data_IF_814820855692
#
_entry.id   IF_814820855692
#
_cell.length_a   1.000
_cell.length_b   1.000
_cell.length_c   1.000
_cell.angle_alpha   90.00
_cell.angle_beta   90.00
_cell.angle_gamma   90.00
#
_symmetry.space_group_name_H-M   'P 1'
#
loop_
_entity.id
_entity.type
_entity.pdbx_description
1 polymer ?
#
# COMPACT_ATOMS: atom_id res chain seq x y z
N UNK A 1 6.25 -22.04 64.11
CA UNK A 1 6.38 -22.91 63.20
C UNK A 1 4.87 -22.38 62.02
N UNK A 2 5.43 -21.52 61.66
CA UNK A 2 5.48 -22.25 59.74
C UNK A 2 4.32 -23.05 59.78
N UNK A 3 3.08 -22.59 58.85
CA UNK A 3 3.18 -21.54 57.37
C UNK A 3 1.81 -21.33 57.37
N UNK A 4 1.73 -20.25 56.74
CA UNK A 4 0.73 -19.73 55.43
C UNK A 4 0.39 -18.29 55.30
N UNK A 5 1.70 -17.82 54.83
CA UNK A 5 0.83 -16.35 53.46
C UNK A 5 1.56 -16.22 52.39
N UNK A 6 1.56 -17.79 52.05
CA UNK A 6 1.87 -17.73 50.22
C UNK A 6 0.51 -17.57 49.50
N UNK A 7 -0.23 -17.98 50.27
CA UNK A 7 -1.34 -18.44 49.34
C UNK A 7 -2.30 -17.04 48.83
N UNK A 8 -2.28 -15.20 49.74
CA UNK A 8 -3.37 -14.10 49.18
C UNK A 8 -2.75 -13.41 48.16
N UNK A 9 -1.53 -13.72 48.38
CA UNK A 9 -0.73 -12.65 47.43
C UNK A 9 -0.83 -12.95 45.91
N UNK A 10 -1.33 -14.04 45.47
CA UNK A 10 -1.10 -14.48 44.08
C UNK A 10 -2.49 -14.32 43.00
N UNK A 11 -3.79 -14.02 44.07
CA UNK A 11 -5.19 -13.56 43.76
C UNK A 11 -5.51 -12.35 43.14
N UNK A 12 -4.64 -11.28 44.10
CA UNK A 12 -4.73 -9.72 43.70
C UNK A 12 -3.75 -9.55 42.63
N UNK A 13 -2.56 -10.08 42.37
CA UNK A 13 -2.19 -10.08 40.76
C UNK A 13 -2.50 -10.54 39.21
N UNK A 14 -3.54 -11.41 39.42
CA UNK A 14 -4.49 -11.62 38.66
C UNK A 14 -5.49 -10.85 38.50
N UNK A 15 -6.19 -10.08 39.33
CA UNK A 15 -7.25 -9.20 39.27
C UNK A 15 -7.03 -7.82 38.69
N UNK A 16 -5.68 -7.76 39.17
CA UNK A 16 -4.79 -6.25 38.38
C UNK A 16 -4.32 -6.22 36.89
N UNK A 17 -4.40 -7.18 36.52
CA UNK A 17 -4.13 -7.59 34.83
C UNK A 17 -5.01 -7.95 33.95
N UNK A 18 -6.77 -8.19 34.74
CA UNK A 18 -7.63 -8.31 33.72
C UNK A 18 -8.10 -7.06 33.01
N UNK A 19 -8.13 -6.18 34.06
CA UNK A 19 -8.67 -4.69 34.11
C UNK A 19 -7.89 -3.39 32.95
N UNK A 20 -6.66 -3.78 32.93
CA UNK A 20 -5.63 -3.14 32.07
C UNK A 20 -5.72 -3.06 30.43
N UNK A 21 -6.27 -4.20 29.94
CA UNK A 21 -6.75 -4.62 28.64
C UNK A 21 -8.10 -4.48 27.79
N UNK A 22 -9.05 -3.18 28.50
CA UNK A 22 -9.86 -3.34 27.75
C UNK A 22 -10.47 -1.67 27.79
N UNK A 23 -9.03 -0.89 27.57
CA UNK A 23 -9.06 0.66 27.24
C UNK A 23 -8.51 1.05 26.29
N UNK A 24 -8.60 0.30 25.12
CA UNK A 24 -8.13 0.67 23.79
C UNK A 24 -9.21 0.16 23.09
N UNK A 25 -10.70 0.08 23.07
CA UNK A 25 -11.48 0.86 22.09
C UNK A 25 -12.54 1.41 22.47
N UNK A 26 -12.26 2.57 22.27
CA UNK A 26 -13.67 4.26 22.13
C UNK A 26 -12.72 5.13 21.78
N UNK A 27 -12.46 5.19 20.37
CA UNK A 27 -12.96 6.68 19.60
C UNK A 27 -13.97 6.74 18.40
N UNK A 28 -15.11 6.28 19.49
CA UNK A 28 -16.31 5.87 17.99
C UNK A 28 -17.52 5.54 18.88
N UNK A 29 -17.93 7.06 19.38
CA UNK A 29 -19.66 7.02 19.11
C UNK A 29 -19.74 7.80 19.79
N UNK A 30 -20.34 8.85 18.78
CA UNK A 30 -21.34 10.21 19.12
C UNK A 30 -22.44 9.53 19.18
N UNK A 31 -23.52 9.29 19.75
CA UNK A 31 -24.84 9.31 19.54
C UNK A 31 -25.86 10.83 19.36
N UNK A 32 -26.43 10.55 18.33
CA UNK A 32 -27.48 12.16 18.30
C UNK A 32 -27.70 12.55 16.88
N UNK A 33 -28.23 11.89 16.01
CA UNK A 33 -29.41 12.49 15.56
C UNK A 33 -29.40 11.57 14.00
N UNK A 34 -30.76 11.09 13.77
CA UNK A 34 -31.24 10.48 12.72
C UNK A 34 -31.10 11.31 11.44
N UNK A 35 -30.44 11.06 10.00
CA UNK A 35 -30.22 10.81 9.14
C UNK A 35 -29.96 9.72 8.35
N UNK A 36 -30.81 8.97 7.47
CA UNK A 36 -30.23 7.65 6.63
C UNK A 36 -29.72 7.97 5.56
N UNK A 37 -28.29 8.37 6.02
CA UNK A 37 -27.29 8.88 4.59
C UNK A 37 -27.38 7.24 4.39
N UNK A 38 -27.33 7.27 3.20
CA UNK A 38 -26.91 5.77 2.31
C UNK A 38 -25.29 5.49 2.29
N UNK A 39 -24.87 4.47 3.21
CA UNK A 39 -23.92 4.46 3.44
C UNK A 39 -22.77 4.45 2.04
N UNK A 40 -22.56 5.55 1.35
CA UNK A 40 -21.56 5.40 0.81
C UNK A 40 -20.44 4.69 0.79
N UNK A 41 -20.52 3.19 0.07
CA UNK A 41 -19.57 2.16 0.49
C UNK A 41 -18.03 2.98 -0.07
N UNK A 42 -17.46 2.88 1.11
CA UNK A 42 -15.85 3.82 1.14
C UNK A 42 -14.93 2.95 -0.40
N UNK A 43 -14.54 3.44 -1.37
CA UNK A 43 -13.89 2.27 -2.16
C UNK A 43 -12.91 1.36 -1.17
N UNK A 44 -12.58 1.58 -0.05
CA UNK A 44 -11.68 0.56 1.35
C UNK A 44 -12.77 -0.52 1.02
N UNK A 45 -14.36 -0.15 1.37
CA UNK A 45 -15.29 -1.50 1.46
C UNK A 45 -15.23 -2.26 0.44
N UNK A 46 -14.90 -1.91 -1.18
CA UNK A 46 -14.80 -2.93 -1.64
C UNK A 46 -13.08 -2.99 -2.03
N UNK A 47 -12.28 -2.80 -1.92
CA UNK A 47 -10.38 -2.97 -1.94
C UNK A 47 -10.68 -3.85 -1.27
N UNK A 48 -10.98 -4.17 0.50
CA UNK A 48 -10.90 -5.19 1.20
C UNK A 48 -11.59 -6.32 1.07
N UNK A 49 -12.67 -6.44 0.53
CA UNK A 49 -14.12 -7.15 0.56
C UNK A 49 -13.09 -7.97 -1.14
N UNK A 50 -11.73 -7.81 -1.56
CA UNK A 50 -11.26 -8.30 -2.59
C UNK A 50 -10.14 -8.77 -2.26
N UNK A 51 -9.83 -8.78 -1.31
CA UNK A 51 -8.21 -9.71 -0.71
C UNK A 51 -8.53 -11.61 -0.50
N UNK A 52 -7.57 -12.13 -1.13
CA UNK A 52 -6.52 -12.08 -1.35
C UNK A 52 -5.47 -11.97 -2.49
N UNK A 53 -3.87 -11.50 -2.71
CA UNK A 53 -3.20 -12.39 -3.85
C UNK A 53 -2.03 -13.23 -3.33
N UNK A 54 -1.54 -13.06 -2.37
CA UNK A 54 -1.01 -14.27 -1.87
C UNK A 54 -1.03 -14.73 -0.06
N UNK A 55 -1.59 -16.23 0.20
CA UNK A 55 -1.59 -16.26 1.45
C UNK A 55 -0.91 -15.99 2.12
N UNK A 56 -0.49 -15.77 3.14
CA UNK A 56 0.38 -16.17 4.20
C UNK A 56 0.90 -17.45 4.62
N UNK A 57 1.81 -18.11 4.78
CA UNK A 57 1.55 -19.45 5.49
C UNK A 57 1.02 -19.73 6.37
N UNK A 58 -0.33 -20.62 6.76
CA UNK A 58 -0.40 -20.63 8.61
C UNK A 58 0.88 -20.71 9.10
N UNK A 59 0.64 -20.00 10.30
CA UNK A 59 1.99 -20.47 11.13
C UNK A 59 2.52 -21.85 12.18
N UNK A 60 2.22 -22.78 11.29
CA UNK A 60 2.66 -24.43 11.51
C UNK A 60 3.64 -24.90 10.13
N UNK A 61 5.18 -24.58 10.24
CA UNK A 61 5.79 -24.84 9.74
C UNK A 61 6.47 -23.95 8.59
N UNK A 62 7.28 -23.10 8.79
CA UNK A 62 8.54 -22.73 7.87
C UNK A 62 9.85 -22.93 8.72
N UNK A 63 10.58 -23.50 8.93
CA UNK A 63 12.04 -23.75 9.10
C UNK A 63 12.57 -22.78 8.67
N UNK A 64 12.58 -21.82 8.95
CA UNK A 64 13.37 -20.10 8.26
C UNK A 64 14.75 -20.53 7.53
N UNK A 65 15.09 -21.11 6.79
CA UNK A 65 15.96 -21.01 5.47
C UNK A 65 16.46 -19.45 5.59
N UNK A 66 17.41 -19.44 6.09
CA UNK A 66 17.71 -17.56 6.42
C UNK A 66 17.91 -16.74 5.34
N UNK A 67 17.45 -16.97 3.92
CA UNK A 67 16.98 -16.18 3.28
C UNK A 67 15.58 -15.94 2.60
N UNK A 68 14.82 -16.32 3.24
CA UNK A 68 13.22 -15.69 3.23
C UNK A 68 13.09 -14.49 3.67
N UNK A 69 13.40 -13.46 3.40
CA UNK A 69 12.45 -12.05 4.37
C UNK A 69 12.75 -10.67 3.52
N UNK A 70 13.07 -9.76 3.91
CA UNK A 70 13.58 -8.57 3.53
C UNK A 70 15.04 -8.74 2.89
N UNK A 71 14.87 -8.01 1.86
CA UNK A 71 16.58 -7.72 1.57
C UNK A 71 16.22 -9.05 -0.04
N UNK A 72 15.55 -10.07 -0.44
CA UNK A 72 15.50 -11.21 -1.47
C UNK A 72 14.08 -9.96 -2.38
N UNK A 73 14.48 -10.14 -3.37
CA UNK A 73 13.62 -9.60 -4.54
C UNK A 73 12.57 -10.34 -4.53
N UNK A 74 12.49 -11.88 -4.78
CA UNK A 74 11.58 -13.22 -4.70
C UNK A 74 10.36 -12.38 -3.26
N UNK A 75 11.05 -12.42 -1.98
CA UNK A 75 10.13 -11.72 -1.55
C UNK A 75 9.57 -10.82 -1.32
N UNK A 76 9.96 -9.57 -2.21
CA UNK A 76 9.37 -8.58 -2.43
C UNK A 76 8.03 -8.94 -3.36
N UNK A 77 8.31 -9.06 -4.54
CA UNK A 77 7.30 -9.87 -5.12
C UNK A 77 6.17 -10.80 -4.44
N UNK A 78 6.47 -11.28 -3.48
CA UNK A 78 5.54 -12.14 -2.77
C UNK A 78 4.61 -11.29 -1.95
N UNK A 79 5.67 -10.17 -1.19
CA UNK A 79 5.58 -9.17 -0.59
C UNK A 79 4.12 -7.96 -0.54
N UNK A 80 5.05 -7.72 -1.36
CA UNK A 80 4.20 -6.20 -2.26
C UNK A 80 2.50 -6.74 -2.95
N UNK A 81 2.21 -7.89 -3.02
CA UNK A 81 0.90 -8.15 -2.92
C UNK A 81 0.11 -9.60 -2.17
N UNK A 82 1.34 -9.83 -0.80
CA UNK A 82 0.66 -10.24 0.40
C UNK A 82 -0.98 -10.02 0.82
N UNK A 83 -1.84 -11.08 1.27
CA UNK A 83 -3.01 -10.52 1.76
C UNK A 83 -3.06 -10.03 2.79
N UNK A 84 -3.65 -8.46 2.91
CA UNK A 84 -3.72 -7.90 3.99
C UNK A 84 -5.09 -8.03 4.46
N UNK A 85 -5.17 -7.89 5.97
CA UNK A 85 -6.22 -8.07 6.94
C UNK A 85 -5.85 -6.79 7.89
N UNK A 86 -6.61 -6.11 8.23
CA UNK A 86 -5.91 -5.16 8.98
C UNK A 86 -5.96 -5.73 10.71
N UNK A 87 -7.04 -6.25 10.98
CA UNK A 87 -6.92 -7.70 12.50
C UNK A 87 -5.86 -8.12 12.41
N UNK A 88 -5.38 -8.54 11.34
CA UNK A 88 -3.92 -9.69 11.55
C UNK A 88 -2.87 -9.02 11.52
N UNK A 89 -2.81 -7.88 10.41
CA UNK A 89 -1.29 -7.31 9.91
C UNK A 89 -1.11 -6.19 10.47
N UNK A 90 -2.18 -4.96 10.65
CA UNK A 90 -1.63 -3.99 11.04
C UNK A 90 -0.86 -3.56 12.26
N UNK A 91 0.30 -3.04 11.90
CA UNK A 91 1.85 -3.18 12.74
C UNK A 91 2.56 -4.06 12.57
N UNK A 92 2.31 -5.22 11.86
CA UNK A 92 3.31 -5.98 10.97
C UNK A 92 3.65 -5.73 9.46
N UNK A 93 2.68 -5.29 8.57
CA UNK A 93 2.74 -5.24 6.88
C UNK A 93 3.05 -3.98 7.38
N UNK A 94 3.95 -3.50 6.74
CA UNK A 94 4.06 -1.35 6.44
C UNK A 94 3.49 -1.76 4.62
N UNK A 95 3.36 -0.27 4.27
CA UNK A 95 2.96 0.52 3.11
C UNK A 95 3.38 -0.42 2.02
N UNK A 96 4.88 -1.24 1.81
CA UNK A 96 5.60 -1.91 0.76
C UNK A 96 4.56 -3.17 0.45
N UNK A 97 3.54 -3.07 1.10
CA UNK A 97 2.49 -4.30 0.83
C UNK A 97 1.14 -3.04 0.00
N UNK A 98 0.82 -3.81 -0.75
CA UNK A 98 -0.29 -2.64 -2.28
C UNK A 98 -1.58 -2.39 -1.38
N UNK A 99 -1.80 -3.75 -0.71
CA UNK A 99 -3.41 -3.32 -0.22
C UNK A 99 -3.36 -2.97 1.10
N UNK A 100 -2.41 -2.57 2.34
CA UNK A 100 -1.80 -2.09 2.94
C UNK A 100 -2.52 0.07 2.38
N UNK A 101 -1.25 -0.11 1.07
CA UNK A 101 -1.32 1.22 1.01
C UNK A 101 -2.58 1.51 0.61
N UNK A 102 -3.25 1.00 -0.22
CA UNK A 102 -4.79 1.50 -0.88
C UNK A 102 -5.44 1.72 0.48
N UNK A 103 -5.23 0.93 1.55
CA UNK A 103 -6.02 1.41 2.66
C UNK A 103 -6.43 2.53 3.56
N UNK A 104 -4.55 2.87 3.72
CA UNK A 104 -3.80 4.27 4.25
C UNK A 104 -4.70 5.05 3.23
N UNK A 105 -4.46 5.22 2.11
CA UNK A 105 -4.45 6.13 1.02
C UNK A 105 -6.12 6.05 0.87
N UNK A 106 -7.24 5.60 1.41
CA UNK A 106 -8.29 5.61 1.36
C UNK A 106 -8.98 6.37 3.06
N UNK A 107 -8.02 5.56 3.74
CA UNK A 107 -7.82 6.70 4.86
C UNK A 107 -7.84 8.11 4.89
N UNK A 108 -6.67 8.33 4.05
CA UNK A 108 -6.47 9.93 4.02
C UNK A 108 -7.68 10.67 3.50
N UNK A 109 -7.80 10.20 1.86
CA UNK A 109 -9.17 10.80 1.61
C UNK A 109 -10.33 10.35 2.30
N UNK A 110 -10.83 9.97 2.63
CA UNK A 110 -12.24 9.89 3.59
C UNK A 110 -11.97 10.53 4.81
N UNK A 111 -11.20 10.88 5.38
CA UNK A 111 -10.65 11.64 6.67
C UNK A 111 -10.79 13.30 6.16
N UNK A 112 -9.91 13.52 4.90
CA UNK A 112 -9.80 14.84 4.64
C UNK A 112 -10.65 15.54 3.81
N UNK A 113 -11.42 14.59 3.25
CA UNK A 113 -12.70 14.87 1.95
C UNK A 113 -13.98 15.62 2.78
N UNK A 114 -14.25 15.30 4.04
CA UNK A 114 -15.24 15.58 4.60
C UNK A 114 -15.02 17.17 4.84
N UNK A 115 -13.52 17.65 4.90
CA UNK A 115 -12.84 19.13 5.27
C UNK A 115 -12.69 19.88 3.77
N UNK A 116 -12.64 19.51 2.42
CA UNK A 116 -12.42 19.64 1.11
C UNK A 116 -13.60 20.88 0.96
N UNK A 117 -13.35 22.14 0.45
CA UNK A 117 -13.86 23.11 -0.13
C UNK A 117 -14.00 23.30 -1.20
N UNK A 118 -14.75 23.48 -1.83
CA UNK A 118 -14.92 24.02 -3.64
C UNK A 118 -13.89 25.31 -4.00
N UNK A 119 -13.37 24.72 -5.28
CA UNK A 119 -12.00 25.22 -5.58
C UNK A 119 -12.87 25.49 -7.10
N UNK A 120 -11.95 27.07 -7.74
CA UNK A 120 -11.85 26.80 -9.07
C UNK A 120 -11.52 25.94 -9.93
N UNK A 121 -12.05 24.71 -10.30
CA UNK A 121 -11.25 23.75 -11.23
C UNK A 121 -10.27 23.80 -11.93
N UNK A 122 -9.77 23.31 -11.50
CA UNK A 122 -7.59 22.87 -12.08
C UNK A 122 -6.90 21.66 -12.41
N UNK A 123 -6.53 21.67 -13.02
CA UNK A 123 -5.46 20.61 -13.73
C UNK A 123 -4.64 20.70 -12.46
N UNK A 124 -4.68 19.77 -11.45
CA UNK A 124 -3.22 18.97 -10.11
C UNK A 124 -2.03 18.09 -11.07
N UNK A 125 -1.46 19.12 -11.20
CA UNK A 125 0.03 18.21 -11.79
C UNK A 125 0.87 17.59 -10.70
N UNK A 126 1.31 16.38 -10.99
CA UNK A 126 1.78 15.31 -9.64
C UNK A 126 3.23 15.79 -9.80
N UNK A 127 4.35 16.20 -8.89
CA UNK A 127 5.62 16.09 -9.43
C UNK A 127 6.23 14.97 -10.00
N UNK A 128 5.36 13.95 -10.08
CA UNK A 128 6.53 12.56 -10.71
C UNK A 128 5.68 12.73 -12.25
N UNK A 129 6.78 12.39 -13.08
CA UNK A 129 6.09 12.32 -14.65
C UNK A 129 5.42 11.35 -15.09
N UNK A 130 5.14 10.15 -14.42
CA UNK A 130 4.39 8.88 -15.06
C UNK A 130 2.66 9.20 -14.11
N UNK A 131 3.04 10.50 -12.99
CA UNK A 131 1.76 10.20 -12.22
C UNK A 131 0.60 10.95 -13.28
N UNK A 132 -0.48 10.56 -13.29
CA UNK A 132 -1.92 11.06 -14.11
C UNK A 132 -2.03 12.57 -13.46
N UNK A 133 -2.62 13.78 -14.37
CA UNK A 133 -2.81 14.97 -14.37
C UNK A 133 -4.72 14.64 -13.54
N UNK A 134 -4.79 14.94 -12.72
CA UNK A 134 -6.18 14.86 -12.32
C UNK A 134 -6.97 16.15 -12.43
N UNK A 135 -8.34 16.39 -12.51
CA UNK A 135 -9.10 17.55 -13.04
C UNK A 135 -10.01 17.47 -11.15
N UNK A 136 -9.31 18.46 -10.77
CA UNK A 136 -9.78 18.94 -9.15
C UNK A 136 -10.90 20.13 -9.01
N UNK A 137 -12.40 19.86 -8.28
CA UNK A 137 -12.79 20.97 -8.07
C UNK A 137 -12.79 20.68 -6.32
N UNK A 138 -11.94 20.44 -6.03
CA UNK A 138 -12.35 20.32 -4.12
C UNK A 138 -11.04 20.06 -3.43
N UNK A 139 -10.39 20.75 -2.46
CA UNK A 139 -9.37 20.78 -1.72
C UNK A 139 -9.35 20.68 -0.36
N UNK A 140 -8.05 20.90 0.46
CA UNK A 140 -8.41 20.95 1.86
C UNK A 140 -6.51 20.81 2.06
N UNK A 141 -6.33 21.34 2.95
CA UNK A 141 -5.15 21.61 3.79
C UNK A 141 -5.39 21.34 4.89
N UNK A 142 -5.13 20.54 5.82
CA UNK A 142 -4.97 20.00 7.12
C UNK A 142 -3.46 20.13 7.81
N UNK A 143 -3.75 21.19 8.27
CA UNK A 143 -2.23 21.59 9.04
C UNK A 143 -1.62 20.88 10.44
N UNK A 144 -2.72 21.01 10.58
CA UNK A 144 -2.54 20.06 11.95
C UNK A 144 -2.71 18.53 12.44
N UNK A 145 -3.12 17.96 11.22
CA UNK A 145 -3.29 16.65 11.02
C UNK A 145 -1.94 16.31 9.52
N UNK A 146 -1.37 17.22 9.28
CA UNK A 146 -0.29 17.25 8.20
C UNK A 146 -0.81 16.44 6.65
N UNK A 147 -1.84 17.11 6.23
CA UNK A 147 -2.63 16.02 5.30
C UNK A 147 -3.40 17.06 4.24
N UNK A 148 -3.48 16.70 3.30
CA UNK A 148 -3.58 17.58 2.29
C UNK A 148 -4.55 16.92 1.48
N UNK A 149 -5.56 17.13 0.27
CA UNK A 149 -6.03 16.65 -0.65
C UNK A 149 -6.32 17.92 -1.70
N UNK A 150 -6.32 17.36 -3.13
CA UNK A 150 -7.43 18.21 -4.07
C UNK A 150 -7.89 16.62 -4.75
N UNK A 151 -9.75 16.83 -5.03
CA UNK A 151 -10.22 15.70 -5.50
C UNK A 151 -11.33 16.57 -6.69
N UNK A 152 -11.85 15.56 -7.38
CA UNK A 152 -13.12 15.85 -8.08
C UNK A 152 -13.86 14.42 -7.58
N UNK A 153 -14.93 14.23 -7.40
CA UNK A 153 -16.14 13.19 -7.13
C UNK A 153 -17.21 13.35 -7.59
N UNK A 154 -17.63 12.42 -8.61
CA UNK A 154 -19.14 12.36 -9.01
C UNK A 154 -19.44 10.94 -8.60
N UNK A 155 -20.91 10.96 -9.21
CA UNK A 155 -21.76 9.64 -9.10
C UNK A 155 -20.92 8.42 -9.11
N UNK A 156 -20.13 8.68 -10.45
CA UNK A 156 -19.43 7.47 -11.25
C UNK A 156 -17.87 7.22 -10.93
N UNK A 157 -17.47 8.32 -10.76
CA UNK A 157 -15.51 8.32 -10.44
C UNK A 157 -15.31 9.25 -8.85
N UNK A 158 -14.20 8.96 -8.51
CA UNK A 158 -13.70 9.53 -7.83
C UNK A 158 -12.20 9.83 -8.14
N UNK A 159 -11.60 10.73 -8.58
CA UNK A 159 -10.21 11.59 -8.87
C UNK A 159 -9.73 12.40 -7.73
N UNK A 160 -8.47 11.96 -7.21
CA UNK A 160 -8.05 12.47 -5.87
C UNK A 160 -6.28 12.37 -5.97
N UNK A 161 -5.33 13.75 -5.40
CA UNK A 161 -4.00 13.42 -5.16
C UNK A 161 -4.58 13.60 -3.74
N UNK A 162 -3.62 12.92 -2.76
CA UNK A 162 -3.28 12.85 -1.89
C UNK A 162 -1.76 13.52 -1.01
N UNK A 163 -1.73 14.07 -0.23
CA UNK A 163 -0.50 14.13 0.55
C UNK A 163 -0.21 14.05 2.26
N UNK A 164 0.91 12.87 2.58
CA UNK A 164 0.49 13.21 4.20
C UNK A 164 2.17 13.39 4.84
N UNK A 165 2.10 13.56 5.89
CA UNK A 165 3.30 13.44 6.82
C UNK A 165 2.31 12.53 8.02
N UNK A 166 3.17 11.45 8.24
CA UNK A 166 3.25 9.97 9.64
C UNK A 166 4.02 10.46 10.55
N UNK A 167 3.89 10.57 11.55
CA UNK A 167 4.86 10.54 12.69
C UNK A 167 4.73 9.64 13.70
N UNK A 168 5.64 8.34 13.26
CA UNK A 168 5.49 6.95 14.79
C UNK A 168 5.91 7.28 15.75
N UNK A 169 6.67 8.07 15.49
CA UNK A 169 7.73 8.34 17.21
C UNK A 169 8.59 9.94 17.14
N UNK A 170 8.61 10.46 18.21
CA UNK A 170 9.20 12.01 18.25
C UNK A 170 11.00 11.58 17.39
N UNK A 171 11.08 10.50 16.44
CA UNK A 171 12.11 10.55 15.80
C UNK A 171 11.76 10.17 14.02
N UNK A 172 10.78 9.74 13.65
CA UNK A 172 11.08 9.42 11.78
C UNK A 172 9.38 9.83 11.47
N UNK A 173 9.95 10.89 10.39
CA UNK A 173 8.88 10.97 9.65
C UNK A 173 8.32 10.27 8.54
N UNK A 174 7.24 9.56 8.13
CA UNK A 174 7.09 9.25 7.00
C UNK A 174 6.46 10.83 5.93
N UNK A 175 6.53 10.58 4.69
CA UNK A 175 6.52 11.61 3.98
C UNK A 175 5.59 11.10 2.54
N UNK A 176 4.26 11.27 2.22
CA UNK A 176 3.80 10.54 1.06
C UNK A 176 3.08 11.44 0.12
N UNK A 177 2.71 10.79 -0.94
CA UNK A 177 1.98 11.82 -2.17
C UNK A 177 1.52 10.17 -2.40
N UNK A 178 0.21 10.23 -3.12
CA UNK A 178 -0.93 9.58 -3.87
C UNK A 178 -1.90 9.91 -4.78
N UNK A 179 -1.88 9.32 -5.77
CA UNK A 179 -2.86 9.96 -7.06
C UNK A 179 -3.54 8.44 -7.22
N UNK A 180 -4.88 8.82 -6.99
CA UNK A 180 -6.29 7.96 -7.12
C UNK A 180 -7.03 8.09 -7.96
N UNK A 181 -7.44 6.85 -9.37
CA UNK A 181 -8.63 7.09 -9.61
C UNK A 181 -9.42 5.94 -9.96
N UNK A 182 -10.57 6.05 -8.92
CA UNK A 182 -11.45 5.12 -9.24
C UNK A 182 -12.73 4.96 -9.63
N UNK A 183 -13.46 3.72 -10.70
CA UNK A 183 -14.48 4.39 -11.16
C UNK A 183 -15.62 3.52 -10.34
N UNK A 184 -16.56 3.85 -9.87
CA UNK A 184 -17.22 3.29 -9.20
C UNK A 184 -18.21 2.31 -9.58
N UNK A 185 -18.87 2.98 -11.11
CA UNK A 185 -19.68 1.82 -12.14
C UNK A 185 -18.62 0.89 -12.33
N UNK A 186 -17.31 0.56 -13.26
CA UNK A 186 -16.50 -0.13 -13.77
C UNK A 186 -15.53 -1.43 -12.71
N UNK A 187 -15.41 -0.42 -11.57
CA UNK A 187 -14.65 -1.14 -10.74
C UNK A 187 -12.84 -1.04 -11.15
N UNK A 188 -12.58 0.01 -11.94
CA UNK A 188 -11.19 0.08 -12.43
C UNK A 188 -10.73 1.17 -11.16
N UNK A 189 -9.10 0.99 -10.99
CA UNK A 189 -8.89 1.90 -10.11
C UNK A 189 -7.23 1.85 -11.08
N UNK A 190 -7.12 3.44 -10.47
CA UNK A 190 -5.51 3.28 -10.84
C UNK A 190 -5.07 4.27 -9.57
N UNK A 191 -4.03 3.85 -8.73
CA UNK A 191 -3.01 4.30 -7.42
C UNK A 191 -1.23 4.30 -8.59
N UNK A 192 -1.21 5.60 -8.07
CA UNK A 192 0.68 6.23 -8.21
C UNK A 192 0.95 6.80 -7.04
N UNK A 193 1.64 6.30 -6.00
CA UNK A 193 1.87 6.41 -4.64
C UNK A 193 3.44 6.48 -4.60
N UNK A 194 4.18 7.13 -4.19
CA UNK A 194 5.36 6.90 -3.31
C UNK A 194 5.50 7.59 -1.96
N UNK A 195 6.18 7.00 -1.04
CA UNK A 195 6.67 7.93 0.04
C UNK A 195 7.87 7.60 0.14
N UNK A 196 8.52 7.64 1.55
CA UNK A 196 10.24 8.04 2.25
C UNK A 196 10.10 8.09 3.62
N UNK A 197 10.42 7.50 4.62
CA UNK A 197 10.64 7.36 5.68
C UNK A 197 12.10 7.84 6.19
N UNK A 198 12.08 9.56 6.40
CA UNK A 198 13.17 9.93 6.95
C UNK A 198 13.15 11.62 7.82
N UNK A 199 14.63 11.63 8.82
CA UNK A 199 14.18 12.71 9.15
C UNK A 199 14.59 14.24 8.47
N UNK A 200 15.60 14.20 7.31
CA UNK A 200 16.00 15.06 6.35
C UNK A 200 16.29 14.08 4.84
N UNK A 201 15.22 14.27 3.95
CA UNK A 201 14.88 13.80 2.48
C UNK A 201 16.36 14.21 2.00
N UNK A 202 16.90 15.57 2.44
CA UNK A 202 18.07 16.49 1.28
C UNK A 202 19.40 15.14 1.98
N UNK A 203 19.24 14.10 3.36
CA UNK A 203 20.24 13.44 3.50
C UNK A 203 20.09 12.05 2.00
N UNK A 204 20.91 11.71 1.14
CA UNK A 204 20.54 10.93 0.25
C UNK A 204 20.30 9.40 1.13
N UNK A 205 20.77 9.33 2.53
CA UNK A 205 20.56 7.86 2.96
C UNK A 205 18.94 7.82 3.88
N UNK A 206 18.09 7.97 2.66
CA UNK A 206 16.68 7.46 3.25
C UNK A 206 16.27 5.86 3.61
N UNK A 207 16.29 5.83 4.83
CA UNK A 207 16.32 4.32 5.03
C UNK A 207 15.41 3.33 4.70
N UNK A 208 14.11 3.75 3.86
CA UNK A 208 13.37 3.60 3.33
C UNK A 208 12.48 4.63 2.63
N UNK A 209 12.37 4.22 1.07
CA UNK A 209 11.63 5.12 -0.16
C UNK A 209 11.23 4.19 -0.66
N UNK A 210 9.58 4.41 -1.11
CA UNK A 210 9.03 3.83 -2.31
C UNK A 210 8.38 4.26 -3.35
N UNK A 211 8.55 3.75 -4.69
CA UNK A 211 7.69 4.18 -5.51
C UNK A 211 6.45 3.11 -6.40
N UNK A 212 5.54 3.17 -6.35
CA UNK A 212 4.21 2.18 -6.52
C UNK A 212 3.44 3.38 -7.44
N UNK A 213 3.36 2.08 -8.55
CA UNK A 213 2.11 2.19 -9.60
C UNK A 213 1.51 0.63 -9.44
N UNK A 214 -0.22 0.81 -9.89
CA UNK A 214 -0.79 -0.16 -9.48
C UNK A 214 -2.43 0.07 -10.63
N UNK A 215 -2.80 -0.52 -11.40
CA UNK A 215 -3.83 -0.07 -12.27
C UNK A 215 -5.06 -1.35 -11.87
N UNK A 216 -5.98 -1.43 -12.46
CA UNK A 216 -6.55 -3.03 -12.61
C UNK A 216 -8.07 -3.07 -12.32
N UNK A 217 -8.70 -3.80 -12.23
CA UNK A 217 -10.17 -3.53 -11.61
C UNK A 217 -10.16 -4.61 -10.56
N UNK A 218 -11.17 -4.02 -9.72
CA UNK A 218 -10.88 -4.99 -8.22
C UNK A 218 -12.05 -6.06 -8.08
N UNK A 219 -13.14 -5.87 -9.15
CA UNK A 219 -13.84 -7.04 -9.11
C UNK A 219 -13.66 -7.97 -9.91
N UNK A 220 -13.03 -7.70 -11.14
CA UNK A 220 -11.98 -8.91 -12.01
C UNK A 220 -10.98 -9.50 -11.53
N UNK A 221 -9.98 -8.91 -10.32
CA UNK A 221 -8.60 -9.11 -9.86
C UNK A 221 -7.95 -8.76 -10.89
N UNK A 222 -7.89 -8.29 -11.77
CA UNK A 222 -6.44 -7.88 -13.20
C UNK A 222 -6.16 -6.77 -12.15
N UNK A 223 -4.60 -6.87 -12.79
CA UNK A 223 -3.80 -5.85 -11.95
C UNK A 223 -2.76 -5.83 -12.90
N UNK A 224 -2.01 -4.35 -13.44
CA UNK A 224 -0.87 -4.01 -13.69
C UNK A 224 -0.28 -3.75 -12.49
N UNK A 225 0.95 -3.80 -12.15
CA UNK A 225 2.03 -3.48 -10.52
C UNK A 225 3.03 -3.32 -11.68
N UNK A 226 4.08 -1.94 -10.95
CA UNK A 226 5.27 -1.85 -11.06
C UNK A 226 5.44 -1.09 -10.10
N UNK A 227 6.72 -1.58 -9.32
CA UNK A 227 7.11 -1.12 -7.67
C UNK A 227 8.95 -1.06 -7.88
N UNK A 228 9.01 -0.37 -6.88
CA UNK A 228 10.65 -0.38 -6.48
C UNK A 228 10.31 0.14 -5.11
N UNK A 229 11.19 -0.70 -4.06
CA UNK A 229 11.47 -0.44 -2.41
C UNK A 229 13.29 -0.86 -2.09
N UNK A 230 13.68 -0.11 -1.70
CA UNK A 230 15.05 -0.34 -1.23
C UNK A 230 15.80 -1.41 -2.35
N UNK A 231 16.21 -1.11 -3.02
CA UNK A 231 16.49 -1.48 -4.88
C UNK A 231 16.02 -2.42 -5.10
N UNK A 232 15.28 -3.25 -4.71
CA UNK A 232 13.98 -4.21 -4.93
C UNK A 232 12.90 -3.68 -5.72
N UNK A 233 13.27 -4.26 -7.25
CA UNK A 233 11.59 -3.88 -8.54
C UNK A 233 11.34 -4.40 -8.79
N UNK A 234 9.71 -4.53 -9.31
CA UNK A 234 8.92 -5.71 -9.09
C UNK A 234 8.01 -5.02 -10.59
N UNK A 235 7.87 -5.58 -11.77
CA UNK A 235 6.75 -5.69 -12.98
C UNK A 235 5.62 -6.60 -12.47
N UNK A 236 4.59 -6.62 -12.57
CA UNK A 236 3.62 -7.37 -12.78
C UNK A 236 2.68 -7.31 -13.94
N UNK A 237 1.74 -8.44 -14.07
CA UNK A 237 0.58 -8.50 -14.53
C UNK A 237 -0.13 -9.34 -14.09
N UNK A 238 -1.60 -9.70 -14.26
CA UNK A 238 -2.61 -10.47 -14.29
C UNK A 238 -3.98 -10.53 -13.88
N UNK A 239 -4.04 -11.90 -13.24
CA UNK A 239 -5.25 -12.49 -12.58
C UNK A 239 -4.59 -12.79 -11.27
N UNK A 240 -5.06 -12.21 -9.90
CA UNK A 240 -4.57 -12.66 -8.89
C UNK A 240 -5.07 -13.81 -7.97
N UNK A 241 -6.03 -13.82 -8.55
CA UNK A 241 -7.03 -15.10 -8.12
C UNK A 241 -7.47 -15.93 -8.77
N UNK A 242 -7.92 -16.81 -8.43
CA UNK A 242 -8.46 -18.09 -8.30
C UNK A 242 -8.13 -19.11 -9.32
N UNK A 243 -8.54 -20.69 -9.79
CA UNK A 243 -8.17 -21.64 -10.58
C UNK A 243 -7.77 -21.06 -12.10
N UNK A 244 -6.90 -21.33 -12.52
CA UNK A 244 -6.65 -21.31 -14.24
C UNK A 244 -6.18 -19.93 -14.33
N UNK A 245 -6.37 -18.76 -12.89
CA UNK A 245 -5.91 -17.64 -12.97
C UNK A 245 -4.17 -17.64 -12.77
N UNK A 246 -3.58 -16.67 -13.21
CA UNK A 246 -2.01 -16.38 -12.75
C UNK A 246 -1.38 -14.78 -12.82
N UNK A 247 -0.41 -14.59 -12.26
CA UNK A 247 0.09 -13.49 -12.21
C UNK A 247 1.62 -13.57 -12.79
N UNK A 248 2.25 -13.03 -14.28
CA UNK A 248 3.41 -13.15 -14.32
C UNK A 248 4.15 -11.84 -13.55
N UNK A 249 5.31 -12.05 -13.18
CA UNK A 249 6.68 -11.51 -12.64
C UNK A 249 7.35 -11.47 -13.09
N UNK A 250 8.28 -9.80 -13.83
CA UNK A 250 9.46 -9.77 -13.91
C UNK A 250 10.00 -8.99 -12.59
N UNK A 251 11.19 -9.11 -12.20
CA UNK A 251 11.68 -8.05 -10.60
C UNK A 251 13.21 -8.75 -10.61
N UNK A 252 13.98 -7.90 -10.13
CA UNK A 252 15.14 -7.48 -10.09
C UNK A 252 15.96 -6.94 -8.85
N UNK A 253 16.55 -7.64 -7.90
CA UNK A 253 17.34 -6.74 -6.81
C UNK A 253 18.53 -5.87 -7.05
N UNK A 254 19.45 -5.72 -6.23
CA UNK A 254 20.67 -5.01 -5.92
C UNK A 254 21.84 -4.93 -7.37
N UNK A 255 21.84 -6.72 -7.36
CA UNK A 255 22.60 -7.68 -8.65
C UNK A 255 22.44 -6.90 -10.28
N UNK A 256 20.90 -6.27 -10.32
CA UNK A 256 20.62 -5.94 -11.53
C UNK A 256 20.14 -7.34 -12.67
N UNK A 257 19.89 -8.66 -11.67
CA UNK A 257 19.98 -9.43 -12.30
C UNK A 257 17.96 -9.78 -12.38
N UNK A 258 17.62 -9.93 -13.78
CA UNK A 258 16.53 -9.78 -14.16
C UNK A 258 16.13 -10.84 -14.03
N UNK A 259 14.50 -11.60 -13.36
CA UNK A 259 14.25 -12.94 -13.02
C UNK A 259 12.64 -13.18 -13.67
N UNK A 260 12.02 -14.03 -13.93
CA UNK A 260 10.31 -14.00 -14.30
C UNK A 260 10.44 -14.90 -13.18
N UNK A 261 9.20 -14.99 -12.81
CA UNK A 261 8.22 -15.65 -12.48
C UNK A 261 6.54 -16.26 -12.52
N UNK A 262 6.08 -16.89 -12.91
CA UNK A 262 4.49 -17.26 -13.13
C UNK A 262 4.24 -17.93 -11.75
N UNK A 263 3.10 -16.95 -11.49
CA UNK A 263 2.02 -17.35 -9.86
C UNK A 263 1.01 -17.57 -10.42
N UNK A 264 0.65 -18.74 -9.99
CA UNK A 264 -0.77 -19.23 -9.77
C UNK A 264 -1.59 -18.55 -9.00
N UNK A 265 -2.99 -18.13 -10.06
CA UNK A 265 -4.11 -17.29 -8.58
C UNK A 265 -4.65 -17.89 -7.29
N UNK A 266 -3.96 -19.00 -6.77
CA UNK A 266 -4.21 -19.83 -5.74
C UNK A 266 -2.88 -20.43 -5.25
N UNK A 267 -1.57 -19.75 -5.39
CA UNK A 267 -0.95 -20.07 -4.73
C UNK A 267 -0.72 -18.95 -3.58
N UNK A 268 0.26 -19.59 -2.56
CA UNK A 268 0.94 -18.76 -1.19
C UNK A 268 2.20 -18.79 -0.95
N UNK A 269 2.18 -18.05 0.66
CA UNK A 269 3.50 -18.03 0.65
C UNK A 269 4.61 -19.21 0.47
N UNK A 270 4.02 -20.56 0.44
CA UNK A 270 4.65 -21.61 0.18
C UNK A 270 5.17 -21.44 -1.12
N UNK A 271 4.39 -21.29 -1.89
CA UNK A 271 4.93 -21.02 -3.66
C UNK A 271 6.14 -20.25 -3.43
N UNK A 272 5.80 -19.00 -3.29
CA UNK A 272 7.24 -18.82 -3.18
C UNK A 272 8.64 -18.77 -2.81
N UNK A 273 8.63 -19.44 -1.11
CA UNK A 273 9.14 -19.70 -0.25
C UNK A 273 10.08 -20.96 -1.08
N UNK A 274 9.25 -21.75 -1.36
CA UNK A 274 9.66 -23.26 -2.36
C UNK A 274 10.47 -22.96 -3.36
N UNK A 275 10.03 -21.57 -4.40
CA UNK A 275 11.15 -21.20 -5.42
C UNK A 275 12.22 -20.54 -4.97
N UNK A 276 12.29 -20.11 -3.94
CA UNK A 276 13.57 -19.67 -3.37
C UNK A 276 14.93 -21.15 -2.85
N UNK A 277 14.54 -22.36 -2.62
CA UNK A 277 14.79 -23.17 -2.37
C UNK A 277 15.13 -24.00 -3.60
N UNK A 278 14.22 -24.01 -4.41
CA UNK A 278 14.63 -24.85 -5.72
C UNK A 278 13.74 -23.74 -6.61
N UNK A 279 14.79 -23.37 -7.55
CA UNK A 279 14.21 -22.38 -8.65
C UNK A 279 13.80 -23.21 -10.59
N UNK A 280 12.33 -23.26 -10.15
CA UNK A 280 11.61 -24.54 -11.14
C UNK A 280 10.82 -23.90 -11.61
N UNK A 281 10.78 -22.68 -11.11
CA UNK A 281 9.53 -21.60 -11.93
C UNK A 281 9.93 -20.28 -11.87
N UNK A 282 11.55 -20.06 -11.77
CA UNK A 282 12.15 -19.12 -12.31
C UNK A 282 12.73 -18.80 -12.96
N UNK A 283 12.58 -18.12 -14.36
CA UNK A 283 13.22 -17.91 -15.20
C UNK A 283 14.20 -16.71 -15.40
N UNK A 284 15.60 -16.71 -16.34
CA UNK A 284 16.60 -15.50 -16.61
C UNK A 284 16.59 -15.12 -17.92
N UNK A 285 15.05 -15.33 -18.70
CA UNK A 285 15.33 -15.07 -20.33
C UNK A 285 13.71 -14.77 -20.12
N UNK A 286 13.29 -13.97 -20.78
CA UNK A 286 12.07 -14.11 -21.45
C UNK A 286 11.60 -14.76 -22.46
N UNK A 287 12.49 -15.66 -23.23
CA UNK A 287 11.88 -16.91 -23.75
C UNK A 287 12.29 -18.06 -23.04
N UNK A 288 12.22 -18.28 -22.32
CA UNK A 288 12.37 -19.55 -21.62
C UNK A 288 10.59 -19.31 -20.74
N UNK A 289 10.32 -18.55 -20.73
CA UNK A 289 8.80 -18.25 -20.46
C UNK A 289 7.79 -19.40 -20.70
N UNK A 290 7.18 -19.98 -20.28
CA UNK A 290 5.60 -21.19 -21.19
C UNK A 290 4.81 -20.10 -21.93
N UNK A 291 4.44 -20.88 -22.91
CA UNK A 291 3.39 -20.44 -23.63
C UNK A 291 2.21 -20.24 -23.47
N UNK A 292 1.66 -20.47 -22.10
CA UNK A 292 0.67 -20.10 -21.55
C UNK A 292 0.65 -19.13 -20.92
N UNK A 293 2.05 -18.47 -20.59
CA UNK A 293 2.21 -16.43 -20.57
C UNK A 293 1.71 -15.39 -21.56
N UNK A 294 1.81 -16.34 -22.61
CA UNK A 294 1.53 -15.10 -23.53
C UNK A 294 0.38 -14.15 -23.20
N UNK A 295 -0.19 -13.89 -22.97
CA UNK A 295 -1.15 -12.75 -22.98
C UNK A 295 -1.16 -12.00 -21.54
N UNK A 296 0.30 -11.75 -21.22
CA UNK A 296 1.12 -10.80 -20.23
C UNK A 296 2.61 -10.69 -20.56
N UNK A 297 2.92 -11.68 -21.12
CA UNK A 297 4.48 -11.63 -21.42
C UNK A 297 4.62 -10.18 -22.48
N UNK A 298 3.96 -10.12 -23.49
CA UNK A 298 4.32 -8.93 -23.93
C UNK A 298 4.93 -7.43 -22.90
N UNK A 299 3.61 -7.15 -22.11
CA UNK A 299 3.74 -6.60 -21.95
C UNK A 299 4.41 -6.17 -19.91
N UNK A 300 4.70 -7.17 -19.82
CA UNK A 300 5.79 -7.37 -18.63
C UNK A 300 6.97 -7.21 -19.11
N UNK A 301 7.63 -7.89 -20.36
CA UNK A 301 8.82 -7.86 -20.57
C UNK A 301 9.08 -6.50 -21.17
N UNK A 302 8.32 -5.52 -21.68
CA UNK A 302 8.61 -4.43 -21.85
C UNK A 302 8.55 -3.25 -21.22
N UNK A 303 7.89 -3.71 -20.29
CA UNK A 303 7.62 -2.66 -19.18
C UNK A 303 8.87 -2.25 -18.13
N UNK A 304 9.63 -0.93 -18.51
CA UNK A 304 10.81 -0.92 -17.51
C UNK A 304 10.70 -0.93 -16.09
N UNK A 305 11.32 -1.19 -15.49
CA UNK A 305 11.52 -1.01 -14.11
C UNK A 305 11.12 0.40 -13.65
N UNK A 306 11.13 0.81 -11.99
CA UNK A 306 10.93 2.18 -11.58
C UNK A 306 12.54 2.25 -11.87
N UNK A 307 12.95 3.46 -11.39
CA UNK A 307 14.11 3.97 -11.30
C UNK A 307 14.54 4.46 -9.97
N UNK A 308 15.59 4.53 -9.59
CA UNK A 308 15.95 5.40 -8.20
C UNK A 308 15.47 7.00 -8.37
N UNK A 309 15.68 7.45 -9.35
CA UNK A 309 15.65 9.41 -9.96
C UNK A 309 14.05 9.43 -9.39
N UNK A 310 12.86 8.30 -9.67
CA UNK A 310 11.68 8.34 -9.85
C UNK A 310 11.16 8.23 -7.97
N UNK A 311 12.10 8.17 -7.22
CA UNK A 311 12.06 8.32 -5.35
C UNK A 311 11.65 9.64 -5.21
N UNK A 312 11.14 10.05 -4.18
CA UNK A 312 10.96 11.08 -3.57
C UNK A 312 12.66 11.64 -2.80
N UNK A 313 13.14 12.09 -2.97
CA UNK A 313 14.54 13.00 -2.87
C UNK A 313 14.73 14.63 -2.25
N UNK A 314 13.41 15.23 -2.37
CA UNK A 314 12.96 16.14 -1.71
C UNK A 314 11.32 16.95 -1.17
N UNK A 315 11.74 16.92 0.15
CA UNK A 315 9.90 17.81 0.23
C UNK A 315 9.20 18.94 -0.62
N UNK A 316 10.05 19.27 -1.09
CA UNK A 316 9.19 20.30 -1.90
C UNK A 316 8.58 19.58 -3.29
N UNK A 317 8.63 18.38 -3.61
CA UNK A 317 8.26 17.40 -4.79
C UNK A 317 6.65 17.04 -4.28
N UNK A 318 6.44 17.11 -2.75
CA UNK A 318 5.45 17.13 -2.99
C UNK A 318 4.16 18.11 -2.29
N UNK A 319 5.03 19.29 -2.85
CA UNK A 319 3.94 20.40 -2.97
C UNK A 319 3.51 20.43 -4.24
N UNK A 320 2.13 20.17 -4.32
CA UNK A 320 1.38 20.15 -5.32
C UNK A 320 0.56 21.01 -5.74
N UNK A 321 0.26 22.02 -7.08
CA UNK A 321 -0.23 22.84 -7.46
C UNK A 321 0.04 24.15 -7.64
N UNK A 322 -0.66 25.32 -8.45
CA UNK A 322 -0.20 26.20 -9.61
C UNK A 322 0.07 27.57 -8.86
N UNK A 323 0.59 27.60 -7.45
CA UNK A 323 0.53 29.02 -6.91
C UNK A 323 -0.45 29.61 -6.34
N UNK A 324 -1.68 29.28 -6.45
CA UNK A 324 -2.71 29.84 -6.12
C UNK A 324 -3.67 29.21 -5.32
N UNK A 325 -5.22 29.37 -4.88
CA UNK A 325 -5.88 28.41 -4.05
C UNK A 325 -6.09 27.26 -5.11
N UNK A 326 -6.01 26.18 -4.00
CA UNK A 326 -5.75 24.80 -4.46
C UNK A 326 -4.51 24.47 -4.95
N UNK A 327 -3.53 24.42 -4.18
CA UNK A 327 -1.98 24.13 -4.05
C UNK A 327 -2.12 23.42 -2.57
N UNK A 328 -1.82 22.31 -3.09
CA UNK A 328 -1.76 21.08 -1.79
C UNK A 328 -0.45 21.35 -1.36
N UNK A 329 -0.16 22.13 0.30
CA UNK A 329 0.89 22.48 0.97
C UNK A 329 1.02 21.24 1.98
N UNK A 330 2.26 20.70 1.67
CA UNK A 330 2.30 19.32 2.91
C UNK A 330 2.79 20.12 4.01
N UNK A 331 3.48 21.62 3.65
CA UNK A 331 4.91 22.49 4.59
C UNK A 331 3.29 24.03 4.69
N UNK A 332 2.87 24.05 5.59
CA UNK A 332 2.28 26.08 5.94
C UNK A 332 3.20 25.77 6.97
N UNK A 333 4.10 26.42 6.82
CA UNK A 333 5.02 27.59 7.99
C UNK A 333 3.86 28.47 8.11
#
# INVERSE_FOLDING_TARGET
MIKNKKLLGLIIVVACFVVALANIVLFGCSQGSSSSTTSSSSFYTNAANTTPVFKPASVSASSATSEWGSGNPLYTAYYCLREFLASRDEGSVDRSNLYKLLIDVDSVISGVKLKARAITTQEVTSPFASLQKIICDQASNEIGEKRAIALTETENQIEAIVTWIWSDSAAKNEYGIAAVKFNKLTQEITLEATYSVDYDLSDTKTDYNLRCYATGNVATNTFEFKYIVDGNRVVAKGVSRGSGNYMLFKYAGYDNEVKYIVVPGTADEGYFSAQNSSLTQIYSSPDALPASVEAYKTWVVNTDFFTTSELVSDLNQLNVGNSRAGTIYINYQ
#
